data_IF_385898982123
#
_entry.id   IF_385898982123
#
_cell.length_a   1.000
_cell.length_b   1.000
_cell.length_c   1.000
_cell.angle_alpha   90.00
_cell.angle_beta   90.00
_cell.angle_gamma   90.00
#
_symmetry.space_group_name_H-M   'P 1'
#
loop_
_entity.id
_entity.type
_entity.pdbx_description
1 polymer ?
#
# COMPACT_ATOMS: atom_id res chain seq x y z
N UNK A 1 -26.03 15.89 43.35
CA UNK A 1 -24.28 15.93 42.68
C UNK A 1 -24.23 14.86 41.88
N UNK A 2 -23.79 15.16 40.47
CA UNK A 2 -23.98 14.32 39.29
C UNK A 2 -22.59 14.80 39.10
N UNK A 3 -22.07 13.54 39.17
CA UNK A 3 -20.58 13.60 38.32
C UNK A 3 -20.24 13.09 36.98
N UNK A 4 -19.58 13.96 36.62
CA UNK A 4 -19.31 13.73 35.11
C UNK A 4 -17.88 12.54 34.79
N UNK A 5 -18.47 11.95 34.17
CA UNK A 5 -17.02 10.95 33.77
C UNK A 5 -15.92 11.67 33.10
N UNK A 6 -14.57 11.48 33.50
CA UNK A 6 -13.45 11.95 33.14
C UNK A 6 -12.96 11.53 31.64
N UNK A 7 -12.49 12.39 30.98
CA UNK A 7 -12.15 11.63 29.40
C UNK A 7 -10.91 10.68 29.44
N UNK A 8 -10.97 9.34 29.58
CA UNK A 8 -10.03 8.44 29.52
C UNK A 8 -8.75 9.04 28.27
N UNK A 9 -7.79 9.46 28.73
CA UNK A 9 -6.72 9.74 28.18
C UNK A 9 -6.11 8.26 27.82
N UNK A 10 -6.22 7.96 27.05
CA UNK A 10 -5.74 6.65 26.61
C UNK A 10 -4.27 7.13 25.94
N UNK A 11 -3.22 6.85 26.75
CA UNK A 11 -1.74 6.77 26.29
C UNK A 11 -1.98 6.29 24.63
N UNK A 12 -0.73 7.13 23.41
CA UNK A 12 -1.19 6.81 22.48
C UNK A 12 -0.16 5.92 22.33
N UNK A 13 -0.68 4.55 22.02
CA UNK A 13 -0.14 3.06 21.62
C UNK A 13 1.45 3.25 20.75
N UNK A 14 2.26 2.84 21.25
CA UNK A 14 3.35 3.00 20.46
C UNK A 14 3.29 2.38 19.05
N UNK A 15 4.17 2.90 18.25
CA UNK A 15 4.04 2.67 16.76
C UNK A 15 5.15 0.69 17.00
N UNK A 16 4.28 0.20 16.54
CA UNK A 16 5.03 -1.42 16.96
C UNK A 16 6.25 -1.72 15.58
N UNK A 17 6.20 -0.58 14.86
CA UNK A 17 6.67 -1.01 13.46
C UNK A 17 7.59 0.17 12.94
N UNK A 18 9.08 0.34 12.47
CA UNK A 18 9.66 1.40 12.40
C UNK A 18 9.67 1.16 11.08
N UNK A 19 9.51 2.12 9.89
CA UNK A 19 10.03 1.95 8.48
C UNK A 19 11.34 3.19 7.85
N UNK A 20 12.33 2.43 7.72
CA UNK A 20 13.66 3.25 7.11
C UNK A 20 13.82 3.25 5.68
N UNK A 21 13.41 4.29 4.61
CA UNK A 21 13.51 4.58 3.42
C UNK A 21 15.35 5.78 3.49
N UNK A 22 16.30 4.77 3.03
CA UNK A 22 17.32 5.57 2.23
C UNK A 22 17.39 5.96 0.76
N UNK A 23 17.06 7.04 0.54
CA UNK A 23 17.07 7.71 -0.72
C UNK A 23 18.78 8.34 -0.89
N UNK A 24 19.50 8.33 -1.70
CA UNK A 24 20.37 8.70 -2.59
C UNK A 24 20.20 10.71 -2.60
N UNK A 25 20.87 11.11 -2.09
CA UNK A 25 20.43 12.79 -2.56
C UNK A 25 20.64 13.21 -3.72
N UNK A 26 21.22 12.58 -4.54
CA UNK A 26 21.69 12.83 -5.67
C UNK A 26 20.82 12.32 -7.11
N UNK A 27 20.79 11.24 -6.73
CA UNK A 27 19.32 10.53 -8.07
C UNK A 27 18.10 10.50 -7.69
N UNK A 28 17.62 11.07 -6.18
CA UNK A 28 16.59 10.57 -5.38
C UNK A 28 15.95 9.14 -5.94
N UNK A 29 17.20 8.25 -5.95
CA UNK A 29 16.53 6.79 -6.26
C UNK A 29 16.87 6.00 -4.93
N UNK A 30 16.15 5.02 -4.29
CA UNK A 30 16.35 4.35 -3.19
C UNK A 30 17.67 3.79 -2.88
N UNK A 31 18.68 3.83 -2.10
CA UNK A 31 19.49 3.32 -1.59
C UNK A 31 19.24 2.07 -0.86
N UNK A 32 18.57 2.15 0.43
CA UNK A 32 18.20 1.26 1.42
C UNK A 32 16.95 1.37 1.91
N UNK A 33 15.84 -0.06 2.17
CA UNK A 33 14.53 0.14 2.02
C UNK A 33 14.58 -1.19 3.76
N UNK A 34 14.13 -0.75 4.97
CA UNK A 34 13.79 -1.35 6.11
C UNK A 34 12.72 -1.84 6.90
N UNK A 35 12.45 -2.67 7.05
CA UNK A 35 11.35 -2.50 7.48
C UNK A 35 11.28 -3.27 8.98
N UNK A 36 11.56 -2.55 9.90
CA UNK A 36 12.35 -3.22 11.77
C UNK A 36 10.95 -2.86 12.96
N UNK A 37 10.92 -3.87 13.50
CA UNK A 37 9.87 -4.42 14.80
C UNK A 37 10.26 -3.42 15.95
N UNK A 38 9.72 -3.23 16.44
CA UNK A 38 10.18 -2.50 17.66
C UNK A 38 10.91 -3.49 18.68
N UNK A 39 10.89 -4.67 18.70
CA UNK A 39 11.74 -5.82 19.07
C UNK A 39 12.61 -5.60 18.35
N UNK A 40 13.77 -4.98 18.77
CA UNK A 40 14.98 -5.25 17.95
C UNK A 40 15.62 -6.95 18.09
N UNK A 41 15.27 -8.00 18.82
CA UNK A 41 15.44 -9.53 18.49
C UNK A 41 14.94 -9.86 17.20
N UNK A 42 13.76 -9.49 16.56
CA UNK A 42 13.38 -9.63 15.64
C UNK A 42 13.90 -9.13 14.04
N UNK A 43 14.00 -9.92 13.13
CA UNK A 43 15.06 -9.46 11.82
C UNK A 43 14.03 -8.50 10.92
N UNK A 44 15.03 -8.14 10.45
CA UNK A 44 14.78 -6.52 9.73
C UNK A 44 13.87 -7.18 8.73
N UNK A 45 12.87 -7.02 8.08
CA UNK A 45 12.10 -7.20 6.40
C UNK A 45 12.71 -6.50 5.88
N UNK A 46 13.45 -7.26 4.44
CA UNK A 46 13.56 -6.53 3.20
C UNK A 46 12.77 -6.99 2.33
N UNK A 47 12.30 -5.69 1.63
CA UNK A 47 11.56 -5.85 0.65
C UNK A 47 11.70 -5.24 -0.70
N UNK A 48 11.45 -6.57 -1.64
CA UNK A 48 12.17 -5.95 -3.28
C UNK A 48 10.78 -5.80 -3.81
N UNK A 49 10.51 -4.13 -4.76
CA UNK A 49 9.84 -3.94 -5.21
C UNK A 49 9.77 -3.89 -6.96
N UNK A 50 9.27 -4.58 -7.51
CA UNK A 50 9.85 -4.86 -9.16
C UNK A 50 8.25 -4.06 -9.85
N UNK A 51 8.62 -3.26 -10.36
CA UNK A 51 7.49 -2.65 -11.38
C UNK A 51 7.89 -3.65 -12.65
N UNK A 52 6.64 -4.30 -13.22
CA UNK A 52 7.22 -5.31 -14.34
C UNK A 52 6.30 -4.69 -15.36
N UNK A 53 6.00 -5.12 -16.80
CA UNK A 53 5.23 -5.01 -17.64
C UNK A 53 3.74 -5.31 -17.52
N UNK A 54 3.13 -6.25 -16.15
CA UNK A 54 1.85 -6.27 -16.67
C UNK A 54 1.39 -6.00 -15.04
N UNK A 55 1.76 -5.77 -14.22
CA UNK A 55 1.20 -5.62 -13.04
C UNK A 55 2.72 -5.49 -12.01
N UNK A 56 2.55 -4.78 -10.78
CA UNK A 56 3.61 -4.35 -9.64
C UNK A 56 3.94 -5.14 -8.65
N UNK A 57 4.66 -5.51 -8.28
CA UNK A 57 4.65 -6.50 -7.14
C UNK A 57 5.73 -5.96 -5.86
N UNK A 58 5.65 -6.51 -4.43
CA UNK A 58 6.59 -6.23 -3.56
C UNK A 58 6.66 -7.28 -2.81
N UNK A 59 7.80 -8.03 -2.94
CA UNK A 59 8.17 -9.81 -2.13
C UNK A 59 9.40 -9.09 -0.85
N UNK A 60 8.80 -10.08 -0.06
CA UNK A 60 9.44 -9.79 0.96
C UNK A 60 9.43 -11.21 2.18
N UNK A 61 10.38 -11.46 2.78
CA UNK A 61 10.56 -12.57 3.94
C UNK A 61 9.83 -11.92 5.44
N UNK A 62 8.55 -12.76 5.36
CA UNK A 62 8.31 -12.49 6.95
C UNK A 62 8.71 -12.72 8.08
N UNK A 63 8.23 -11.94 9.37
CA UNK A 63 8.47 -12.45 10.74
C UNK A 63 8.66 -14.19 11.04
N UNK A 64 7.88 -15.00 10.41
CA UNK A 64 7.34 -15.84 10.64
C UNK A 64 8.49 -17.18 9.83
N UNK A 65 9.28 -16.64 8.79
CA UNK A 65 10.04 -16.86 7.67
C UNK A 65 9.74 -17.35 6.34
N UNK A 66 8.19 -16.96 6.39
CA UNK A 66 7.35 -17.22 5.09
C UNK A 66 7.91 -16.42 3.85
N UNK A 67 7.93 -16.46 2.63
CA UNK A 67 7.90 -15.74 2.05
C UNK A 67 6.13 -14.66 1.32
N UNK A 68 6.63 -14.12 1.04
CA UNK A 68 5.11 -12.78 0.76
C UNK A 68 5.67 -12.01 -0.23
N UNK A 69 4.49 -11.56 -1.09
CA UNK A 69 4.31 -10.68 -2.26
C UNK A 69 2.94 -10.12 -2.26
N UNK A 70 3.39 -8.78 -2.30
CA UNK A 70 1.91 -7.68 -2.52
C UNK A 70 2.18 -7.78 -4.64
N UNK A 71 0.63 -7.84 -4.96
CA UNK A 71 0.62 -7.63 -6.67
C UNK A 71 -0.59 -6.84 -6.40
N UNK A 72 -0.38 -5.45 -7.51
CA UNK A 72 -0.99 -4.94 -8.36
C UNK A 72 -2.12 -5.93 -9.22
N UNK A 73 -3.11 -5.35 -9.35
CA UNK A 73 -4.32 -5.80 -10.59
C UNK A 73 -3.76 -5.55 -11.74
N UNK A 74 -3.11 -3.87 -12.07
CA UNK A 74 -2.48 -3.59 -13.23
C UNK A 74 -0.98 -3.39 -13.20
N UNK A 75 -0.27 -2.99 -13.89
CA UNK A 75 0.71 -2.46 -14.33
C UNK A 75 0.67 -0.79 -13.58
N UNK A 76 0.95 -0.27 -12.83
CA UNK A 76 0.77 1.06 -12.42
C UNK A 76 1.29 2.02 -14.00
N UNK A 77 0.67 2.70 -14.36
CA UNK A 77 1.16 4.32 -15.28
C UNK A 77 -0.12 5.51 -15.38
N UNK A 78 0.99 6.14 -15.35
CA UNK A 78 0.43 7.93 -15.50
C UNK A 78 -0.20 7.82 -16.91
N UNK A 79 0.27 7.03 -17.51
CA UNK A 79 -0.20 7.18 -19.19
C UNK A 79 -1.45 6.23 -19.84
N UNK A 80 -1.86 4.83 -18.87
CA UNK A 80 -2.91 4.17 -19.37
C UNK A 80 -3.87 4.28 -18.07
N UNK A 81 -4.08 5.42 -17.94
CA UNK A 81 -5.19 5.52 -16.83
C UNK A 81 -4.80 5.09 -15.57
N UNK A 82 -4.36 4.24 -15.23
CA UNK A 82 -3.78 3.24 -13.92
C UNK A 82 -3.45 4.51 -12.48
N UNK A 83 -4.27 4.49 -12.07
CA UNK A 83 -4.23 5.54 -10.79
C UNK A 83 -4.08 5.08 -9.84
N UNK A 84 -2.79 4.76 -9.21
CA UNK A 84 -2.77 4.83 -7.74
C UNK A 84 -3.44 4.34 -6.52
N UNK A 85 -4.41 5.18 -7.20
CA UNK A 85 -5.50 5.45 -5.83
C UNK A 85 -6.90 4.69 -6.18
N UNK A 86 -6.83 3.53 -7.35
CA UNK A 86 -7.42 2.59 -7.73
C UNK A 86 -7.06 1.39 -7.96
N UNK A 87 -5.66 1.24 -7.65
CA UNK A 87 -5.26 0.30 -7.82
C UNK A 87 -5.30 -0.36 -6.27
N UNK A 88 -6.24 -2.32 -7.19
CA UNK A 88 -6.40 -3.05 -6.12
C UNK A 88 -5.36 -3.64 -5.65
N UNK A 89 -5.04 -4.63 -4.92
CA UNK A 89 -3.82 -5.36 -4.31
C UNK A 89 -4.07 -6.82 -3.54
N UNK A 90 -3.35 -7.82 -3.93
CA UNK A 90 -3.49 -8.76 -2.80
C UNK A 90 -1.95 -8.84 -2.69
N UNK A 91 -2.11 -9.56 -1.58
CA UNK A 91 -0.56 -10.44 -0.43
C UNK A 91 -1.33 -11.55 -0.55
N UNK A 92 -0.12 -12.40 -0.80
CA UNK A 92 -0.26 -13.38 -1.29
C UNK A 92 1.31 -14.12 -0.44
N UNK A 93 1.25 -15.46 0.52
CA UNK A 93 2.45 -15.97 0.79
C UNK A 93 2.39 -17.56 0.30
N UNK A 94 3.62 -17.96 0.64
CA UNK A 94 4.35 -18.80 0.24
C UNK A 94 3.52 -20.13 0.78
N UNK A 95 2.92 -21.32 0.37
CA UNK A 95 2.25 -22.44 1.16
C UNK A 95 3.11 -23.60 0.75
N UNK A 96 3.20 -24.52 1.77
CA UNK A 96 3.54 -25.89 1.95
C UNK A 96 4.95 -26.10 0.79
N UNK A 97 5.21 -27.10 0.12
CA UNK A 97 6.10 -26.70 -0.94
C UNK A 97 5.93 -26.14 -2.53
N UNK A 98 5.16 -25.19 -2.29
CA UNK A 98 5.24 -24.14 -3.01
C UNK A 98 6.09 -22.88 -2.82
N UNK A 99 7.38 -22.51 -3.66
CA UNK A 99 7.83 -21.25 -3.08
C UNK A 99 7.90 -20.16 -3.43
N UNK A 100 7.33 -20.18 -4.83
CA UNK A 100 6.87 -18.66 -5.12
C UNK A 100 5.18 -18.40 -4.58
N UNK A 101 5.19 -17.12 -3.74
CA UNK A 101 4.35 -16.69 -3.26
C UNK A 101 3.05 -16.83 -4.30
N UNK A 102 3.04 -16.09 -5.29
CA UNK A 102 1.76 -15.92 -6.83
C UNK A 102 1.19 -16.98 -6.45
N UNK A 103 1.70 -18.33 -6.48
CA UNK A 103 0.71 -19.57 -6.40
C UNK A 103 0.20 -19.85 -5.24
N UNK A 104 0.54 -19.11 -3.98
CA UNK A 104 0.22 -19.95 -2.71
C UNK A 104 -1.17 -19.22 -2.52
N UNK A 105 -1.35 -18.64 -0.90
CA UNK A 105 -3.15 -18.50 -0.13
C UNK A 105 -2.69 -16.63 -0.35
N UNK A 106 -4.01 -16.74 -1.10
CA UNK A 106 -4.12 -14.88 -0.58
C UNK A 106 -4.49 -14.72 0.96
N UNK A 107 -4.04 -13.72 1.95
CA UNK A 107 -3.70 -14.14 3.15
C UNK A 107 -4.49 -12.19 3.68
N UNK A 108 -4.27 -11.55 2.66
CA UNK A 108 -4.61 -9.99 2.49
C UNK A 108 -4.91 -9.82 1.19
N UNK A 109 -6.16 -8.49 1.08
CA UNK A 109 -6.34 -7.54 0.11
C UNK A 109 -6.73 -5.93 0.45
N UNK A 110 -5.79 -5.21 -0.28
CA UNK A 110 -6.24 -3.88 -0.21
C UNK A 110 -7.08 -3.42 -1.57
N UNK A 111 -8.22 -2.76 -1.34
CA UNK A 111 -9.04 -1.95 -2.41
C UNK A 111 -9.43 -1.16 -2.02
N UNK A 112 -9.57 0.57 -2.97
CA UNK A 112 -10.76 1.54 -3.07
C UNK A 112 -11.95 0.79 -2.42
N UNK A 113 -12.87 1.33 -2.09
CA UNK A 113 -14.03 1.35 -2.05
C UNK A 113 -14.90 0.92 -3.19
N UNK A 114 -15.80 -0.57 -3.49
CA UNK A 114 -16.38 -0.51 -4.84
C UNK A 114 -17.88 -0.31 -4.66
N UNK A 115 -18.23 0.50 -3.95
CA UNK A 115 -19.47 1.23 -3.88
C UNK A 115 -20.91 0.87 -3.23
N UNK A 116 -20.88 -0.20 -1.98
CA UNK A 116 -21.33 -0.41 -1.12
C UNK A 116 -22.06 0.85 -0.59
N UNK A 117 -23.37 1.15 -0.61
CA UNK A 117 -23.80 2.95 0.28
C UNK A 117 -24.20 2.65 1.41
N UNK A 118 -23.46 2.39 2.52
CA UNK A 118 -24.93 2.00 3.87
C UNK A 118 -25.63 3.09 3.98
N UNK A 119 -26.77 3.28 3.49
CA UNK A 119 -28.35 4.37 3.71
C UNK A 119 -27.68 5.77 4.01
N UNK A 120 -26.87 6.32 4.27
CA UNK A 120 -26.87 7.44 4.89
C UNK A 120 -25.91 8.53 3.42
N UNK A 121 -25.82 8.50 2.61
CA UNK A 121 -25.81 9.28 1.67
C UNK A 121 -24.26 10.05 1.37
N UNK A 122 -22.77 9.67 2.81
CA UNK A 122 -22.01 9.97 2.41
C UNK A 122 -20.78 8.79 1.70
N UNK A 123 -20.46 9.07 0.89
CA UNK A 123 -19.68 7.80 -0.36
C UNK A 123 -18.44 8.73 0.30
N UNK A 124 -17.19 8.30 0.48
CA UNK A 124 -15.96 8.95 0.85
C UNK A 124 -15.44 7.41 -0.22
N UNK A 125 -14.53 7.01 -0.92
CA UNK A 125 -13.72 6.31 -1.55
C UNK A 125 -12.88 5.70 -0.06
N UNK A 126 -13.54 5.07 0.92
CA UNK A 126 -13.01 4.47 2.12
C UNK A 126 -11.85 3.51 1.19
N UNK A 127 -10.54 3.99 2.13
CA UNK A 127 -9.63 2.61 1.64
C UNK A 127 -9.71 1.70 2.60
N UNK A 128 -9.86 0.36 2.03
CA UNK A 128 -10.16 -0.53 3.23
C UNK A 128 -8.91 -1.91 2.87
N UNK A 129 -8.25 -2.34 4.19
CA UNK A 129 -7.67 -3.75 4.08
C UNK A 129 -8.12 -4.73 4.61
N UNK A 130 -8.54 -5.38 3.53
CA UNK A 130 -9.60 -6.63 4.35
C UNK A 130 -8.29 -7.84 4.87
N UNK A 131 -8.15 -8.57 5.92
CA UNK A 131 -7.33 -9.88 6.11
C UNK A 131 -7.99 -11.15 5.45
N UNK A 132 -7.89 -11.78 4.95
CA UNK A 132 -8.45 -12.98 4.84
C UNK A 132 -7.65 -14.31 5.53
N UNK A 133 -7.14 -14.30 6.10
CA UNK A 133 -5.97 -15.36 6.93
C UNK A 133 -5.78 -14.50 8.58
N UNK A 134 -6.27 -15.55 9.50
CA UNK A 134 -6.55 -15.09 10.94
C UNK A 134 -4.39 -15.73 11.66
N UNK A 135 -3.47 -16.33 10.27
CA UNK A 135 -2.15 -16.24 11.24
C UNK A 135 -0.90 -15.15 10.62
N UNK A 136 -1.59 -14.46 10.41
CA UNK A 136 -0.80 -13.15 9.56
C UNK A 136 -0.84 -11.82 10.71
N UNK A 137 0.04 -11.69 11.22
CA UNK A 137 0.10 -10.11 12.15
C UNK A 137 -0.39 -8.84 10.94
N UNK A 138 -2.06 -8.14 11.52
CA UNK A 138 -1.87 -7.27 10.59
C UNK A 138 -1.32 -5.84 10.69
N UNK A 139 -0.17 -6.35 11.14
CA UNK A 139 0.79 -4.77 11.79
C UNK A 139 1.57 -4.62 10.25
N UNK A 140 2.08 -6.39 9.96
CA UNK A 140 3.13 -6.21 8.76
C UNK A 140 2.23 -6.22 7.49
N UNK A 141 0.90 -6.99 7.37
CA UNK A 141 -0.02 -6.58 6.30
C UNK A 141 0.14 -5.13 5.95
N UNK A 142 -0.11 -4.35 6.50
CA UNK A 142 -0.52 -2.44 7.02
C UNK A 142 1.10 -2.08 6.84
N UNK A 143 2.13 -2.57 7.27
CA UNK A 143 3.18 -1.89 7.16
C UNK A 143 4.15 -1.92 5.93
N UNK A 144 3.74 -3.63 5.25
CA UNK A 144 4.37 -3.71 3.70
C UNK A 144 3.54 -3.13 2.34
N UNK A 145 2.40 -3.02 2.78
CA UNK A 145 1.22 -2.36 2.01
C UNK A 145 1.79 -1.08 1.76
N UNK A 146 2.30 0.04 3.01
CA UNK A 146 2.63 1.22 2.80
C UNK A 146 3.81 1.35 2.06
N UNK A 147 4.62 0.28 2.21
CA UNK A 147 5.96 0.10 1.42
C UNK A 147 5.71 -0.01 0.04
N UNK A 148 5.05 -0.62 -0.06
CA UNK A 148 4.63 -1.07 -1.71
C UNK A 148 3.82 0.37 -2.43
N UNK A 149 3.09 1.01 -1.36
CA UNK A 149 2.66 2.45 -1.94
C UNK A 149 3.17 3.24 -1.98
N UNK A 150 4.49 3.75 -1.17
CA UNK A 150 5.71 4.56 -1.70
C UNK A 150 6.18 4.16 -2.80
N UNK A 151 6.29 3.61 -2.90
CA UNK A 151 7.30 2.84 -4.31
C UNK A 151 6.37 3.22 -5.33
N UNK A 152 5.12 2.90 -5.42
CA UNK A 152 4.15 3.32 -6.54
C UNK A 152 4.37 5.08 -6.82
N UNK A 153 4.00 5.26 -5.88
CA UNK A 153 3.85 6.65 -5.62
C UNK A 153 5.38 7.33 -6.24
N UNK A 154 6.83 6.71 -5.70
CA UNK A 154 7.98 6.97 -6.37
C UNK A 154 7.93 6.96 -7.87
N UNK A 155 7.49 5.68 -8.53
CA UNK A 155 6.94 5.27 -9.95
C UNK A 155 6.75 6.21 -10.89
N UNK A 156 5.31 6.83 -9.82
CA UNK A 156 4.43 8.03 -10.77
C UNK A 156 5.24 9.21 -10.71
N UNK A 157 5.72 9.49 -9.66
CA UNK A 157 6.80 11.01 -9.77
C UNK A 157 7.52 10.53 -10.89
N UNK A 158 8.49 9.85 -11.36
CA UNK A 158 9.28 9.40 -12.05
C UNK A 158 8.87 9.58 -13.64
N UNK A 159 7.98 8.85 -13.85
CA UNK A 159 6.75 8.59 -14.71
C UNK A 159 6.53 9.73 -15.22
N UNK A 160 5.83 11.03 -14.70
CA UNK A 160 5.45 12.19 -14.38
C UNK A 160 6.28 13.00 -14.60
N UNK A 161 7.18 12.84 -14.07
CA UNK A 161 8.85 14.19 -14.93
C UNK A 161 9.37 13.44 -16.11
N UNK A 162 9.09 12.41 -16.40
CA UNK A 162 9.86 11.85 -18.16
C UNK A 162 8.38 12.09 -19.06
N UNK A 163 7.41 12.39 -18.89
CA UNK A 163 5.90 12.35 -19.61
C UNK A 163 5.16 13.05 -19.70
N UNK A 164 5.74 14.53 -19.21
CA UNK A 164 5.00 15.50 -18.76
C UNK A 164 3.13 15.67 -19.32
N UNK A 165 3.63 16.18 -20.74
CA UNK A 165 2.09 15.99 -21.71
C UNK A 165 2.04 15.42 -21.45
N UNK A 166 1.66 13.90 -21.45
CA UNK A 166 0.84 12.55 -21.75
C UNK A 166 0.38 12.57 -20.27
N UNK A 167 0.90 12.87 -19.44
CA UNK A 167 0.54 13.22 -17.98
C UNK A 167 -0.73 14.14 -17.85
N UNK A 168 -0.06 14.95 -18.39
CA UNK A 168 -1.36 16.67 -18.63
C UNK A 168 -2.56 15.75 -19.26
N UNK A 169 -2.51 14.95 -20.03
CA UNK A 169 -4.28 14.37 -20.85
C UNK A 169 -4.74 13.23 -19.93
N UNK A 170 -3.93 12.43 -19.43
CA UNK A 170 -4.30 11.55 -18.77
C UNK A 170 -4.90 11.98 -16.98
N UNK A 171 -4.40 13.44 -16.59
CA UNK A 171 -5.54 14.05 -15.59
C UNK A 171 -6.11 14.45 -15.55
N UNK A 172 -6.82 15.49 -17.24
CA UNK A 172 -7.67 16.00 -17.07
C UNK A 172 -8.85 14.76 -17.78
N UNK A 173 -8.50 13.51 -18.30
CA UNK A 173 -9.57 12.40 -18.45
C UNK A 173 -9.55 12.17 -16.97
N UNK A 174 -8.76 12.18 -15.67
CA UNK A 174 -9.16 11.60 -14.79
C UNK A 174 -10.30 12.65 -13.62
N UNK A 175 -9.62 13.99 -14.68
CA UNK A 175 -10.94 15.03 -13.66
C UNK A 175 -12.06 14.84 -14.17
N UNK A 176 -12.65 14.24 -14.80
CA UNK A 176 -13.94 14.19 -15.79
C UNK A 176 -14.56 13.10 -14.98
N UNK A 177 -14.11 12.00 -14.22
CA UNK A 177 -14.34 11.03 -13.55
C UNK A 177 -14.68 11.48 -12.24
N UNK A 178 -16.30 10.77 -11.92
CA UNK A 178 -16.97 11.11 -10.81
C UNK A 178 -16.03 10.99 -8.89
N UNK A 179 -15.04 10.17 -9.19
CA UNK A 179 -13.53 10.09 -8.37
C UNK A 179 -12.93 10.94 -8.29
N UNK A 180 -12.66 11.63 -10.05
CA UNK A 180 -11.78 12.47 -9.84
C UNK A 180 -12.22 13.78 -9.63
N UNK A 181 -13.06 13.96 -9.92
CA UNK A 181 -13.85 15.32 -9.33
C UNK A 181 -13.89 15.34 -8.12
N UNK A 182 -13.75 14.04 -7.14
CA UNK A 182 -13.66 14.36 -5.61
C UNK A 182 -12.19 14.29 -5.21
N UNK A 183 -11.62 13.75 -5.70
CA UNK A 183 -10.48 13.34 -5.07
C UNK A 183 -9.07 14.20 -5.35
N UNK A 184 -9.21 14.73 -6.77
CA UNK A 184 -7.61 15.68 -7.01
C UNK A 184 -7.07 16.79 -6.30
N UNK A 185 -7.84 17.64 -6.19
CA UNK A 185 -7.16 19.09 -5.16
C UNK A 185 -7.48 18.86 -3.67
N UNK A 186 -7.26 18.41 -2.62
CA UNK A 186 -6.97 19.04 -1.47
C UNK A 186 -5.48 18.69 -1.25
N UNK A 187 -4.87 18.61 -2.09
CA UNK A 187 -2.99 19.25 -2.26
C UNK A 187 -2.66 20.83 -2.90
#
# INVERSE_FOLDING_TARGET
MTSNPSPSTKKPQKDTWAYELKLDPRSNLRKSEVLTHENRAERPILTTYIHALNYDSLRFIGPDGRAYMWVTSSKLSCLNGARYDTLRHALFVATGNVPDPLYGQIVADHCFWDGYSGGTGHVLPDEAVNLRARDVDPAVVVATLQVMKDWEKTTLRAEKARYKDAFGVGEEEARRAVLGRVSYWKA
#
